data_IF_426460251201
#
_entry.id   IF_426460251201
#
_cell.length_a   1.000
_cell.length_b   1.000
_cell.length_c   1.000
_cell.angle_alpha   90.00
_cell.angle_beta   90.00
_cell.angle_gamma   90.00
#
_symmetry.space_group_name_H-M   'P 1'
#
loop_
_entity.id
_entity.type
_entity.pdbx_description
1 polymer ?
#
# COMPACT_ATOMS: atom_id res chain seq x y z
N UNK A 1 18.93 30.81 -4.47
CA UNK A 1 20.25 30.69 -5.56
C UNK A 1 20.26 31.15 -6.86
N UNK A 2 20.95 32.29 -6.78
CA UNK A 2 21.14 32.97 -8.06
C UNK A 2 22.06 31.77 -9.25
N UNK A 3 21.23 31.41 -10.35
CA UNK A 3 21.84 31.09 -11.73
C UNK A 3 23.15 32.10 -11.83
N UNK A 4 24.19 31.40 -11.36
CA UNK A 4 25.58 31.91 -12.11
C UNK A 4 25.28 31.61 -13.67
N UNK A 5 25.16 32.00 -14.65
CA UNK A 5 25.28 31.75 -16.12
C UNK A 5 26.71 31.95 -16.13
N UNK A 6 27.80 30.54 -15.89
CA UNK A 6 28.92 30.33 -16.20
C UNK A 6 28.91 29.96 -18.23
N UNK A 7 30.47 30.10 -18.55
CA UNK A 7 30.91 29.99 -19.35
C UNK A 7 30.99 28.51 -19.60
N UNK A 8 30.99 27.59 -20.15
CA UNK A 8 30.90 26.40 -20.67
C UNK A 8 32.41 26.17 -20.51
N UNK A 9 33.16 25.26 -20.37
CA UNK A 9 34.64 24.83 -20.44
C UNK A 9 34.73 24.37 -21.86
N UNK A 10 35.54 24.80 -22.61
CA UNK A 10 36.07 24.40 -24.42
C UNK A 10 36.38 22.91 -23.86
N UNK A 11 36.37 22.40 -25.32
CA UNK A 11 37.06 20.79 -25.41
C UNK A 11 38.50 20.78 -24.37
N UNK A 12 38.91 21.85 -24.72
CA UNK A 12 40.94 21.49 -24.38
C UNK A 12 40.85 22.27 -23.39
N UNK A 13 40.00 22.82 -22.40
CA UNK A 13 40.09 22.90 -21.62
C UNK A 13 39.60 22.07 -20.13
N UNK A 14 38.67 21.59 -20.95
CA UNK A 14 37.64 20.09 -20.37
C UNK A 14 38.53 18.62 -20.24
N UNK A 15 39.48 18.69 -20.83
CA UNK A 15 40.66 17.67 -20.94
C UNK A 15 41.75 18.26 -20.23
N UNK A 16 42.16 19.48 -20.11
CA UNK A 16 42.97 19.50 -19.16
C UNK A 16 42.60 19.60 -18.07
N UNK A 17 40.92 19.62 -17.35
CA UNK A 17 40.93 19.62 -16.08
C UNK A 17 41.00 18.17 -15.61
N UNK A 18 40.18 17.24 -16.32
CA UNK A 18 40.12 15.94 -16.26
C UNK A 18 42.00 15.74 -16.39
N UNK A 19 42.79 16.06 -17.24
CA UNK A 19 44.43 15.52 -16.79
C UNK A 19 44.36 15.76 -15.26
N UNK A 20 44.11 17.58 -14.82
CA UNK A 20 44.60 17.67 -13.27
C UNK A 20 43.99 17.02 -12.39
N UNK A 21 42.46 16.32 -12.38
CA UNK A 21 42.00 15.79 -11.62
C UNK A 21 42.62 13.91 -11.82
N UNK A 22 43.12 13.60 -12.00
CA UNK A 22 44.07 12.33 -12.24
C UNK A 22 44.96 12.36 -11.07
N UNK A 23 45.09 13.32 -10.42
CA UNK A 23 46.06 12.89 -9.32
C UNK A 23 45.18 13.12 -7.95
N UNK A 24 43.91 13.28 -7.76
CA UNK A 24 42.85 12.93 -6.60
C UNK A 24 42.16 14.29 -6.58
N UNK A 25 41.14 14.23 -5.30
CA UNK A 25 40.42 15.38 -5.16
C UNK A 25 41.27 16.50 -4.33
N UNK A 26 41.44 17.91 -5.34
CA UNK A 26 41.89 19.07 -5.04
C UNK A 26 41.70 19.37 -3.57
N UNK A 27 40.20 19.44 -3.24
CA UNK A 27 40.20 20.00 -1.44
C UNK A 27 41.15 18.95 -0.60
N UNK A 28 40.97 17.56 -0.98
CA UNK A 28 41.86 16.76 -0.27
C UNK A 28 43.13 16.87 -0.03
N UNK A 29 43.55 16.87 -1.15
CA UNK A 29 45.23 17.04 -1.32
C UNK A 29 45.49 18.31 -0.40
N UNK A 30 45.08 19.37 -0.74
CA UNK A 30 45.37 20.81 -0.34
C UNK A 30 44.90 21.15 1.52
N UNK A 31 44.27 19.92 2.02
CA UNK A 31 43.43 20.48 2.90
C UNK A 31 42.47 21.60 2.86
N UNK A 32 42.08 21.92 2.21
CA UNK A 32 41.03 23.16 1.85
C UNK A 32 39.70 22.61 1.69
N UNK A 33 39.20 23.28 2.10
CA UNK A 33 37.21 23.71 2.11
C UNK A 33 36.74 24.60 0.88
N UNK A 34 35.64 23.97 0.08
CA UNK A 34 35.29 24.87 -0.66
C UNK A 34 34.56 26.44 -0.13
N UNK A 35 34.74 26.71 1.34
CA UNK A 35 34.38 27.94 1.50
C UNK A 35 35.87 28.76 1.93
N UNK A 36 36.96 28.09 1.48
CA UNK A 36 38.35 29.06 1.63
C UNK A 36 38.37 29.79 0.33
N UNK A 37 38.91 31.01 0.89
CA UNK A 37 39.27 31.91 -0.25
C UNK A 37 40.47 32.04 -0.68
N UNK A 38 40.77 32.14 -1.92
CA UNK A 38 42.34 32.23 -2.68
C UNK A 38 43.73 32.14 -2.07
N UNK A 39 43.56 32.94 -1.10
CA UNK A 39 44.34 33.72 -0.04
C UNK A 39 45.20 32.37 0.78
N UNK A 40 44.16 31.69 1.29
CA UNK A 40 44.27 30.57 2.32
C UNK A 40 44.55 29.58 1.29
N UNK A 41 44.25 28.93 0.63
CA UNK A 41 44.51 28.09 -0.16
C UNK A 41 46.03 28.27 -0.75
N UNK A 42 46.16 29.61 -1.44
CA UNK A 42 47.76 29.50 -1.68
C UNK A 42 48.64 29.30 -0.50
N UNK A 43 48.35 29.84 0.90
CA UNK A 43 49.11 29.76 2.07
C UNK A 43 49.71 28.45 2.73
N UNK A 44 47.49 27.18 1.90
CA UNK A 44 48.28 26.00 2.24
C UNK A 44 49.10 25.30 1.10
N UNK A 45 48.97 25.42 0.02
CA UNK A 45 50.19 25.44 -0.82
C UNK A 45 51.45 25.53 -0.68
N UNK A 46 51.76 27.14 -0.03
CA UNK A 46 52.96 26.84 0.18
C UNK A 46 53.61 26.29 1.41
N UNK A 47 52.99 26.75 2.36
CA UNK A 47 53.24 25.48 3.27
C UNK A 47 53.65 23.87 2.71
N UNK A 48 53.03 23.38 2.06
CA UNK A 48 52.99 21.91 1.38
C UNK A 48 54.02 22.00 0.61
N UNK A 49 54.28 22.54 -0.03
CA UNK A 49 55.42 22.25 -1.03
C UNK A 49 57.39 22.89 0.04
N UNK A 50 56.70 23.66 0.53
CA UNK A 50 58.05 24.07 1.94
C UNK A 50 58.53 23.14 2.30
N UNK A 51 57.74 21.26 2.23
CA UNK A 51 58.26 20.41 2.85
C UNK A 51 59.32 19.73 2.04
N UNK A 52 60.80 19.65 2.80
CA UNK A 52 61.42 18.85 1.56
C UNK A 52 61.58 17.68 2.22
N UNK A 53 61.04 16.98 2.84
CA UNK A 53 60.67 15.47 2.56
C UNK A 53 59.71 15.23 1.30
N UNK A 54 58.82 16.01 1.18
CA UNK A 54 58.45 15.43 -0.34
C UNK A 54 58.82 15.10 -1.33
N UNK A 55 58.26 13.98 -2.34
CA UNK A 55 58.97 13.44 -3.31
C UNK A 55 58.51 14.86 -4.90
N UNK A 56 59.30 14.42 -5.89
CA UNK A 56 58.65 15.06 -7.43
C UNK A 56 57.44 14.83 -7.58
N UNK A 57 57.25 13.59 -7.53
CA UNK A 57 55.39 12.99 -7.68
C UNK A 57 54.37 13.65 -6.98
N UNK A 58 55.00 13.64 -5.52
CA UNK A 58 54.04 14.48 -4.55
C UNK A 58 53.50 15.83 -4.60
N UNK A 59 55.25 16.75 -5.26
CA UNK A 59 54.60 17.95 -5.74
C UNK A 59 53.77 18.25 -6.86
N UNK A 60 54.33 17.27 -7.37
CA UNK A 60 53.02 17.77 -9.05
C UNK A 60 51.86 17.37 -8.65
N UNK A 61 51.54 16.68 -7.75
CA UNK A 61 49.96 16.33 -7.22
C UNK A 61 49.48 17.23 -6.74
N UNK A 62 50.33 18.23 -5.59
CA UNK A 62 49.97 19.67 -5.39
C UNK A 62 49.98 20.79 -6.19
N UNK A 63 50.54 20.39 -6.99
CA UNK A 63 50.72 21.45 -8.12
C UNK A 63 49.04 21.56 -8.92
N UNK A 64 48.79 20.11 -9.55
CA UNK A 64 48.03 20.38 -9.96
C UNK A 64 46.40 20.56 -8.83
N UNK A 65 46.51 20.14 -7.66
CA UNK A 65 45.39 20.27 -7.00
C UNK A 65 45.08 21.93 -6.87
N UNK A 66 46.51 22.65 -6.90
CA UNK A 66 46.73 24.23 -6.39
C UNK A 66 46.29 24.78 -8.13
N UNK A 67 46.19 24.31 -9.08
CA UNK A 67 45.85 24.82 -10.25
C UNK A 67 44.04 24.52 -10.70
N UNK A 68 43.79 23.87 -9.87
CA UNK A 68 42.06 23.52 -10.09
C UNK A 68 41.55 24.47 -9.03
N UNK A 69 42.00 24.60 -7.89
CA UNK A 69 41.48 25.38 -7.25
C UNK A 69 41.68 26.96 -7.43
N UNK A 70 42.62 27.51 -7.89
CA UNK A 70 43.25 28.72 -8.32
C UNK A 70 42.46 29.48 -10.10
N UNK A 71 42.30 28.96 -10.03
CA UNK A 71 42.03 28.65 -11.61
C UNK A 71 40.01 28.72 -11.49
N UNK A 72 39.57 30.08 -11.31
CA UNK A 72 37.93 30.51 -11.18
C UNK A 72 37.10 29.66 -12.12
N UNK A 73 37.41 29.45 -13.34
CA UNK A 73 36.69 28.36 -13.89
C UNK A 73 36.52 26.52 -13.65
N UNK A 74 37.87 26.88 -13.07
CA UNK A 74 38.14 25.26 -13.19
C UNK A 74 37.84 24.74 -11.76
N UNK A 75 37.84 25.79 -10.68
CA UNK A 75 37.29 25.67 -9.08
C UNK A 75 35.97 25.40 -9.41
N UNK A 76 35.31 26.61 -10.14
CA UNK A 76 33.84 26.89 -10.66
C UNK A 76 32.94 25.42 -10.55
N UNK A 77 33.44 24.65 -11.81
CA UNK A 77 33.15 23.28 -12.54
C UNK A 77 33.22 22.57 -11.56
N UNK A 78 34.34 22.80 -11.07
CA UNK A 78 34.50 21.25 -10.13
C UNK A 78 33.70 21.67 -8.86
N UNK A 79 33.44 22.88 -7.94
CA UNK A 79 32.47 23.01 -7.15
C UNK A 79 30.93 22.84 -7.55
N UNK A 80 30.69 22.96 -8.31
CA UNK A 80 29.42 22.77 -9.42
C UNK A 80 29.30 21.33 -9.21
N UNK A 81 30.34 20.37 -9.47
CA UNK A 81 30.65 19.02 -10.43
C UNK A 81 30.54 18.31 -8.40
N UNK A 82 30.92 18.84 -7.14
CA UNK A 82 31.17 18.47 -5.58
C UNK A 82 29.57 18.26 -5.55
N UNK A 83 28.99 19.78 -5.59
CA UNK A 83 27.53 20.19 -4.92
C UNK A 83 26.80 19.05 -5.66
N UNK A 84 26.75 18.81 -6.77
CA UNK A 84 25.96 17.60 -7.98
C UNK A 84 26.13 16.39 -7.42
N UNK A 85 27.26 15.80 -6.86
CA UNK A 85 28.06 14.43 -6.34
C UNK A 85 26.90 14.32 -5.22
N UNK A 86 27.21 15.17 -4.28
CA UNK A 86 26.22 15.16 -3.05
C UNK A 86 24.86 15.29 -2.85
N UNK A 87 24.27 16.08 -3.59
CA UNK A 87 22.76 15.96 -4.20
C UNK A 87 22.60 14.72 -4.62
N UNK A 88 23.35 14.01 -5.74
CA UNK A 88 22.96 12.98 -5.72
C UNK A 88 22.61 11.71 -4.96
N UNK A 89 24.20 11.91 -4.33
CA UNK A 89 24.29 11.18 -3.10
C UNK A 89 23.26 10.88 -2.05
N UNK A 90 22.93 11.86 -2.15
CA UNK A 90 21.39 12.45 -1.16
C UNK A 90 20.51 11.61 -1.66
N UNK A 91 20.24 12.45 -2.66
CA UNK A 91 18.89 11.40 -3.09
C UNK A 91 18.94 10.43 -3.63
N UNK A 92 20.13 9.56 -3.61
CA UNK A 92 20.42 7.67 -3.57
C UNK A 92 20.16 7.24 -2.31
N UNK A 93 20.18 7.78 -1.18
CA UNK A 93 20.37 7.40 0.02
C UNK A 93 18.76 7.75 0.60
N UNK A 94 18.04 8.73 -0.07
CA UNK A 94 16.58 9.14 0.31
C UNK A 94 15.76 7.49 -0.30
N UNK A 95 16.60 7.63 -1.68
CA UNK A 95 15.49 6.37 -2.53
C UNK A 95 16.03 4.73 -2.30
N UNK A 96 17.14 4.60 -1.48
CA UNK A 96 17.49 3.50 -0.86
C UNK A 96 16.61 3.27 0.22
N UNK A 97 16.53 4.36 1.22
CA UNK A 97 15.73 3.95 2.46
C UNK A 97 13.88 3.94 1.68
N UNK A 98 13.64 4.90 0.96
CA UNK A 98 12.13 4.40 0.34
C UNK A 98 12.13 2.93 -0.20
N UNK A 99 13.33 2.90 -0.94
CA UNK A 99 13.23 0.91 -1.52
C UNK A 99 12.93 0.24 -0.26
N UNK A 100 14.13 0.42 0.84
CA UNK A 100 13.74 0.01 2.03
C UNK A 100 12.79 -0.36 2.90
N UNK A 101 11.97 0.85 3.21
CA UNK A 101 10.84 0.99 4.29
C UNK A 101 9.61 0.39 2.46
N UNK A 102 9.60 0.67 1.17
CA UNK A 102 8.43 -0.32 0.13
C UNK A 102 8.36 -1.32 0.28
N UNK A 103 9.86 -1.97 0.53
CA UNK A 103 9.85 -3.36 1.23
C UNK A 103 9.60 -4.45 1.88
N UNK A 104 10.29 -3.71 3.41
CA UNK A 104 8.84 -3.97 4.86
C UNK A 104 7.61 -3.88 4.29
N UNK A 105 7.37 -2.99 4.02
CA UNK A 105 5.82 -2.50 3.82
C UNK A 105 5.13 -4.49 3.10
N UNK A 106 5.89 -4.29 2.18
CA UNK A 106 5.10 -5.25 1.49
C UNK A 106 4.93 -6.84 2.05
N UNK A 107 6.72 -7.02 2.46
CA UNK A 107 5.79 -8.10 3.16
C UNK A 107 5.35 -8.07 4.21
N UNK A 108 5.30 -7.21 5.35
CA UNK A 108 4.06 -7.31 6.03
C UNK A 108 2.72 -7.56 5.59
N UNK A 109 2.41 -7.14 4.27
CA UNK A 109 1.25 -6.85 3.29
C UNK A 109 0.83 -8.34 2.78
N UNK A 110 2.08 -9.21 2.41
CA UNK A 110 2.36 -10.81 2.30
C UNK A 110 1.98 -11.19 3.46
N UNK A 111 2.37 -11.16 4.75
CA UNK A 111 1.86 -11.82 6.09
C UNK A 111 0.78 -11.48 6.59
N UNK A 112 -0.10 -10.68 6.07
CA UNK A 112 -1.50 -10.51 6.16
C UNK A 112 -2.18 -11.04 5.60
N UNK A 113 -1.80 -11.65 4.56
CA UNK A 113 -2.81 -12.52 3.34
C UNK A 113 -3.04 -13.39 4.26
N UNK A 114 -3.09 -14.49 4.65
CA UNK A 114 -2.99 -15.37 5.49
C UNK A 114 -4.67 -15.91 6.41
N UNK A 115 -4.27 -14.14 7.27
CA UNK A 115 -4.48 -13.96 8.34
C UNK A 115 -5.97 -13.58 7.65
N UNK A 116 -6.26 -12.53 6.78
CA UNK A 116 -7.53 -12.06 6.07
C UNK A 116 -7.97 -13.07 5.25
N UNK A 117 -7.52 -14.51 4.78
CA UNK A 117 -8.20 -15.79 4.38
C UNK A 117 -8.62 -16.69 5.00
N UNK A 118 -8.10 -16.73 6.49
CA UNK A 118 -8.63 -17.67 7.58
C UNK A 118 -9.81 -16.47 8.43
N UNK A 119 -9.72 -15.62 8.01
CA UNK A 119 -10.89 -14.50 8.67
C UNK A 119 -11.95 -14.56 7.60
N UNK A 120 -12.09 -14.60 6.25
CA UNK A 120 -13.12 -14.78 5.98
C UNK A 120 -13.48 -16.18 5.53
N UNK A 121 -12.77 -17.17 5.71
CA UNK A 121 -13.45 -18.83 6.04
C UNK A 121 -13.90 -18.49 7.10
N UNK A 122 -13.67 -18.30 8.32
CA UNK A 122 -14.05 -18.18 9.64
C UNK A 122 -15.29 -18.14 9.72
N UNK A 123 -15.63 -16.75 8.97
CA UNK A 123 -16.93 -15.84 9.42
C UNK A 123 -18.11 -16.57 8.45
N UNK A 124 -17.86 -17.18 7.33
CA UNK A 124 -18.51 -18.17 6.30
C UNK A 124 -19.43 -19.18 7.20
N UNK A 125 -20.76 -18.91 7.29
CA UNK A 125 -21.77 -20.21 7.56
C UNK A 125 -22.37 -21.21 6.87
N UNK A 126 -21.35 -20.95 5.38
CA UNK A 126 -22.29 -22.34 4.39
C UNK A 126 -21.29 -22.97 3.65
N UNK A 127 -19.80 -22.36 3.42
CA UNK A 127 -19.03 -22.80 3.06
C UNK A 127 -18.45 -24.24 3.61
N UNK A 128 -17.96 -24.25 4.47
CA UNK A 128 -17.44 -25.21 5.69
C UNK A 128 -18.03 -25.49 6.95
N UNK A 129 -18.05 -26.71 6.89
CA UNK A 129 -18.88 -27.65 8.41
C UNK A 129 -17.89 -27.21 9.45
N UNK A 130 -16.85 -27.08 9.37
CA UNK A 130 -15.57 -27.01 10.44
C UNK A 130 -16.34 -25.50 10.91
N UNK A 131 -16.25 -25.72 12.46
CA UNK A 131 -16.73 -24.30 13.19
C UNK A 131 -15.79 -24.09 13.93
N UNK A 132 -14.28 -24.42 14.04
CA UNK A 132 -13.38 -23.71 14.72
C UNK A 132 -12.17 -23.89 14.07
N UNK A 133 -11.71 -22.21 13.70
CA UNK A 133 -10.71 -21.90 13.39
C UNK A 133 -9.49 -22.44 13.31
N UNK A 134 -9.16 -22.95 14.09
CA UNK A 134 -7.96 -24.17 14.39
C UNK A 134 -8.16 -25.47 13.50
N UNK A 135 -8.98 -25.82 13.90
CA UNK A 135 -9.52 -27.18 12.57
C UNK A 135 -9.17 -26.58 11.67
N UNK A 136 -10.08 -25.37 10.49
CA UNK A 136 -10.04 -25.06 9.72
C UNK A 136 -8.29 -25.02 9.17
N UNK A 137 -7.44 -24.15 9.70
CA UNK A 137 -6.08 -24.22 9.69
C UNK A 137 -5.39 -25.25 9.45
N UNK A 138 -5.44 -26.23 10.33
CA UNK A 138 -5.01 -27.54 10.21
C UNK A 138 -5.75 -27.95 8.80
N UNK A 139 -6.85 -28.05 8.85
CA UNK A 139 -7.16 -28.79 7.22
C UNK A 139 -6.73 -27.75 6.44
N UNK A 140 -6.72 -26.39 6.24
CA UNK A 140 -6.13 -26.06 4.61
C UNK A 140 -4.34 -26.53 4.75
N UNK A 141 -3.94 -26.32 5.82
CA UNK A 141 -2.74 -26.83 5.29
C UNK A 141 -2.33 -28.23 5.33
N UNK A 142 -2.96 -28.97 5.95
CA UNK A 142 -3.31 -31.01 5.14
C UNK A 142 -3.40 -30.77 3.73
N UNK A 143 -4.38 -30.33 3.46
CA UNK A 143 -5.46 -30.72 2.05
C UNK A 143 -4.13 -29.39 0.62
N UNK A 144 -3.70 -27.87 0.67
CA UNK A 144 -2.78 -27.73 0.02
C UNK A 144 -1.49 -26.85 0.54
N UNK A 145 -0.91 -26.98 2.08
CA UNK A 145 0.07 -26.72 2.65
C UNK A 145 0.12 -25.01 2.46
N UNK A 146 1.26 -24.45 2.78
CA UNK A 146 1.22 -23.06 2.78
C UNK A 146 0.67 -22.17 1.64
N UNK A 147 0.53 -22.95 0.42
CA UNK A 147 0.47 -22.12 -0.41
C UNK A 147 -1.95 -22.20 -0.59
N UNK A 148 -2.09 -22.57 0.16
CA UNK A 148 -3.83 -22.92 0.79
C UNK A 148 -4.34 -21.26 1.21
N UNK A 149 -3.08 -20.52 2.26
CA UNK A 149 -3.14 -19.73 2.90
C UNK A 149 -3.12 -18.15 1.65
N UNK A 150 -2.23 -18.55 0.78
CA UNK A 150 -2.24 -17.42 -0.01
C UNK A 150 -3.25 -17.42 -1.26
N UNK A 151 -4.53 -18.15 -0.79
CA UNK A 151 -5.10 -18.12 -2.44
C UNK A 151 -6.11 -16.80 -2.68
N UNK A 152 -6.48 -16.65 -3.70
CA UNK A 152 -6.56 -15.15 -4.19
C UNK A 152 -5.34 -14.30 -4.63
N UNK A 153 -4.03 -14.20 -3.53
CA UNK A 153 -3.12 -13.64 -4.39
C UNK A 153 -3.07 -13.24 -5.55
N UNK A 154 -2.94 -13.67 -6.55
CA UNK A 154 -2.81 -14.31 -7.67
C UNK A 154 -3.75 -13.14 -8.76
N UNK A 155 -5.10 -12.69 -7.65
CA UNK A 155 -6.33 -11.84 -8.59
C UNK A 155 -5.96 -10.88 -7.54
N UNK A 156 -5.51 -10.44 -6.13
CA UNK A 156 -5.60 -9.86 -5.36
C UNK A 156 -4.37 -8.33 -6.08
N UNK A 157 -3.21 -9.11 -6.62
CA UNK A 157 -2.44 -8.69 -7.28
C UNK A 157 -2.93 -7.64 -8.93
N UNK A 158 -3.68 -8.32 -9.59
CA UNK A 158 -4.61 -7.96 -10.76
C UNK A 158 -5.43 -7.01 -10.37
N UNK A 159 -5.57 -6.63 -9.36
CA UNK A 159 -6.66 -5.78 -9.21
C UNK A 159 -6.15 -4.23 -8.71
N UNK A 160 -4.63 -4.00 -9.04
CA UNK A 160 -3.97 -3.13 -9.63
C UNK A 160 -4.20 -1.84 -10.88
N UNK A 161 -4.41 -2.78 -12.12
CA UNK A 161 -5.23 -2.65 -12.78
C UNK A 161 -6.44 -2.25 -12.25
N UNK A 162 -7.36 -2.37 -11.80
CA UNK A 162 -8.44 -1.79 -11.68
C UNK A 162 -8.25 -0.24 -10.78
N UNK A 163 -7.40 -0.62 -9.86
CA UNK A 163 -7.02 0.81 -9.57
C UNK A 163 -6.74 1.87 -10.27
N UNK A 164 -6.04 1.31 -10.95
CA UNK A 164 -4.93 2.17 -12.14
C UNK A 164 -6.20 2.65 -13.14
N UNK A 165 -7.56 2.15 -13.34
CA UNK A 165 -8.44 2.39 -14.49
C UNK A 165 -8.38 3.63 -13.51
N UNK A 166 -8.71 3.58 -12.69
CA UNK A 166 -10.08 4.39 -11.77
C UNK A 166 -9.61 5.60 -11.58
N UNK A 167 -8.07 5.49 -11.16
CA UNK A 167 -7.23 6.70 -11.02
C UNK A 167 -7.25 7.46 -12.77
N UNK A 168 -7.37 7.25 -13.90
CA UNK A 168 -7.43 7.41 -15.21
C UNK A 168 -8.44 8.07 -15.47
N UNK A 169 -9.73 7.32 -14.82
CA UNK A 169 -11.32 7.56 -14.91
C UNK A 169 -11.12 8.75 -13.99
N UNK A 170 -10.76 9.01 -12.70
CA UNK A 170 -10.63 10.17 -12.06
C UNK A 170 -9.93 11.56 -12.42
N UNK A 171 -8.82 11.16 -13.21
CA UNK A 171 -7.96 12.13 -13.72
C UNK A 171 -8.79 12.85 -14.50
N UNK A 172 -9.56 11.82 -15.49
CA UNK A 172 -10.61 12.97 -16.54
C UNK A 172 -12.00 13.50 -16.02
N UNK A 173 -12.56 13.19 -14.85
CA UNK A 173 -13.75 14.01 -14.07
C UNK A 173 -13.02 14.87 -13.65
N UNK A 174 -11.90 15.02 -13.09
CA UNK A 174 -10.86 15.83 -12.49
C UNK A 174 -10.87 17.05 -13.58
N UNK A 175 -10.25 16.56 -14.40
CA UNK A 175 -10.50 17.55 -15.71
C UNK A 175 -11.62 18.19 -16.42
N UNK A 176 -13.09 17.56 -16.81
CA UNK A 176 -14.30 17.90 -17.07
C UNK A 176 -14.70 18.82 -15.69
N UNK A 177 -14.86 18.53 -14.30
CA UNK A 177 -15.27 19.54 -13.21
C UNK A 177 -13.80 20.52 -13.18
N UNK A 178 -12.65 20.59 -13.10
CA UNK A 178 -11.75 21.80 -13.07
C UNK A 178 -11.62 22.83 -14.43
N UNK A 179 -12.55 22.25 -15.87
CA UNK A 179 -12.08 22.98 -16.97
C UNK A 179 -13.44 24.53 -16.58
N UNK A 180 -14.38 23.89 -15.74
CA UNK A 180 -15.25 25.18 -15.94
C UNK A 180 -15.37 26.16 -14.60
N UNK A 181 -14.59 26.15 -13.83
CA UNK A 181 -13.96 27.31 -12.46
C UNK A 181 -13.07 27.64 -11.76
N UNK A 182 -12.95 28.96 -11.66
CA UNK A 182 -12.45 29.67 -10.70
C UNK A 182 -12.98 29.16 -9.66
N UNK A 183 -12.31 28.43 -8.61
CA UNK A 183 -11.75 28.21 -7.45
C UNK A 183 -13.80 27.99 -6.52
N UNK A 184 -13.94 26.89 -6.06
CA UNK A 184 -14.61 26.87 -5.12
C UNK A 184 -14.68 25.98 -4.25
N UNK A 185 -14.05 26.22 -2.59
CA UNK A 185 -14.17 24.47 -2.50
C UNK A 185 -15.63 23.46 -1.88
N UNK A 186 -16.31 23.86 -2.68
CA UNK A 186 -17.77 22.97 -3.12
C UNK A 186 -16.85 22.35 -4.04
N UNK A 187 -16.25 22.13 -5.07
CA UNK A 187 -15.35 21.29 -5.46
C UNK A 187 -14.49 20.63 -5.07
N UNK A 188 -14.29 20.50 -4.25
CA UNK A 188 -13.06 19.68 -3.34
C UNK A 188 -13.91 18.58 -2.55
N UNK A 189 -15.12 19.14 -2.04
CA UNK A 189 -16.51 17.90 -1.22
C UNK A 189 -16.38 17.43 -2.22
N UNK A 190 -17.23 17.96 -4.02
CA UNK A 190 -17.81 16.94 -4.63
C UNK A 190 -16.36 16.24 -5.10
N UNK A 191 -15.81 16.32 -5.79
CA UNK A 191 -13.99 15.29 -6.25
C UNK A 191 -14.16 14.35 -4.66
N UNK A 192 -13.96 15.08 -3.86
CA UNK A 192 -13.94 14.08 -2.56
C UNK A 192 -14.73 12.63 -2.72
N UNK A 193 -16.27 13.31 -2.98
CA UNK A 193 -17.18 12.29 -3.02
C UNK A 193 -17.10 11.33 -4.04
N UNK A 194 -16.67 12.14 -4.99
CA UNK A 194 -16.39 11.39 -6.41
C UNK A 194 -15.30 10.19 -6.28
N UNK A 195 -14.15 10.27 -6.02
CA UNK A 195 -13.20 9.28 -5.21
C UNK A 195 -13.72 8.23 -4.79
N UNK A 196 -14.24 8.68 -3.62
CA UNK A 196 -14.62 7.63 -2.44
C UNK A 196 -16.16 6.97 -3.42
N UNK A 197 -16.76 7.16 -4.13
CA UNK A 197 -18.21 6.56 -4.55
C UNK A 197 -17.22 5.67 -6.08
N UNK A 198 -16.52 6.43 -6.81
CA UNK A 198 -15.81 5.28 -8.00
C UNK A 198 -15.08 4.19 -7.38
N UNK A 199 -14.05 4.34 -6.60
CA UNK A 199 -13.20 3.72 -5.24
C UNK A 199 -14.40 2.35 -4.72
N UNK A 200 -15.49 2.62 -4.29
CA UNK A 200 -16.24 1.86 -3.48
C UNK A 200 -16.96 0.96 -5.02
N UNK A 201 -17.46 2.05 -6.26
CA UNK A 201 -18.08 0.79 -7.39
C UNK A 201 -17.17 0.10 -7.65
N UNK A 202 -15.41 0.16 -8.14
CA UNK A 202 -14.73 -0.80 -8.26
C UNK A 202 -13.47 -1.61 -7.91
N UNK A 203 -14.11 -1.15 -6.22
CA UNK A 203 -13.85 -2.26 -5.37
C UNK A 203 -14.76 -3.15 -5.07
N UNK A 204 -15.53 -3.24 -4.84
CA UNK A 204 -16.31 -3.96 -4.81
C UNK A 204 -16.64 -5.36 -5.77
N UNK A 205 -16.24 -4.95 -7.03
CA UNK A 205 -16.32 -6.39 -7.74
C UNK A 205 -14.92 -7.26 -7.00
N UNK A 206 -14.25 -6.93 -6.60
CA UNK A 206 -12.62 -7.21 -6.91
C UNK A 206 -12.99 -8.01 -5.46
N UNK A 207 -13.70 -7.00 -4.20
CA UNK A 207 -13.76 -7.96 -2.99
C UNK A 207 -14.46 -8.69 -2.87
N UNK A 208 -15.86 -9.47 -4.12
CA UNK A 208 -16.73 -10.17 -4.08
C UNK A 208 -16.14 -11.58 -4.81
N UNK A 209 -15.58 -11.05 -5.93
CA UNK A 209 -14.59 -11.93 -6.17
C UNK A 209 -13.80 -12.71 -5.81
N UNK A 210 -12.86 -12.12 -4.75
CA UNK A 210 -11.52 -12.21 -3.50
C UNK A 210 -12.46 -13.07 -2.64
N UNK A 211 -13.38 -12.46 -2.08
CA UNK A 211 -14.90 -13.23 -0.85
C UNK A 211 -15.07 -14.99 -1.56
N UNK A 212 -15.60 -14.82 -2.85
CA UNK A 212 -15.79 -16.02 -3.49
C UNK A 212 -14.78 -17.17 -4.18
N UNK A 213 -13.83 -16.59 -4.03
CA UNK A 213 -11.99 -17.26 -4.67
C UNK A 213 -11.97 -18.12 -2.94
N UNK A 214 -11.83 -17.41 -2.12
CA UNK A 214 -11.59 -17.74 -0.64
C UNK A 214 -12.23 -19.14 -0.57
N UNK A 215 -13.90 -18.80 -0.37
CA UNK A 215 -14.92 -19.64 -0.11
C UNK A 215 -15.13 -20.94 -0.93
N UNK A 216 -14.82 -21.05 -1.45
CA UNK A 216 -14.91 -22.17 -2.95
C UNK A 216 -13.89 -23.12 -2.39
N UNK A 217 -14.31 -24.03 -2.95
CA UNK A 217 -13.08 -25.63 -3.07
C UNK A 217 -11.85 -25.21 -3.56
N UNK A 218 -11.15 -25.65 -2.54
CA UNK A 218 -9.59 -25.75 -3.46
C UNK A 218 -8.76 -25.99 -4.35
N UNK A 219 -9.97 -27.11 -5.22
CA UNK A 219 -9.54 -27.58 -6.60
C UNK A 219 -9.94 -26.44 -7.37
N UNK A 220 -10.82 -25.36 -7.04
CA UNK A 220 -11.66 -24.19 -7.99
C UNK A 220 -10.69 -23.41 -8.43
N UNK A 221 -10.24 -22.92 -9.54
CA UNK A 221 -9.11 -21.65 -10.13
C UNK A 221 -9.76 -20.38 -10.30
N UNK A 222 -9.08 -19.14 -10.29
CA UNK A 222 -9.86 -17.99 -10.44
C UNK A 222 -11.03 -17.66 -11.22
N UNK A 223 -10.37 -18.58 -13.24
CA UNK A 223 -10.81 -18.74 -13.73
C UNK A 223 -12.15 -19.40 -13.55
N UNK A 224 -12.47 -20.40 -12.98
CA UNK A 224 -13.29 -21.17 -12.96
C UNK A 224 -14.58 -20.60 -12.66
N UNK A 225 -13.95 -20.19 -10.66
CA UNK A 225 -14.75 -18.66 -10.58
C UNK A 225 -15.66 -17.73 -10.81
N UNK A 226 -14.83 -17.07 -11.66
CA UNK A 226 -15.36 -15.81 -12.43
C UNK A 226 -16.35 -16.83 -13.33
N UNK A 227 -16.06 -17.61 -14.16
CA UNK A 227 -17.07 -18.46 -15.16
C UNK A 227 -18.06 -19.35 -14.68
N UNK A 228 -18.01 -19.47 -13.57
CA UNK A 228 -19.17 -20.55 -12.54
C UNK A 228 -20.02 -19.46 -11.60
N UNK A 229 -19.39 -19.29 -11.08
CA UNK A 229 -20.25 -18.20 -10.40
C UNK A 229 -20.54 -16.69 -10.74
N UNK A 230 -20.00 -15.88 -11.35
CA UNK A 230 -20.47 -14.72 -12.15
C UNK A 230 -21.33 -14.87 -13.46
N UNK A 231 -20.57 -15.65 -13.96
CA UNK A 231 -21.25 -15.96 -15.28
C UNK A 231 -22.27 -17.06 -15.82
N UNK A 232 -23.05 -17.82 -14.47
CA UNK A 232 -23.87 -18.77 -14.33
C UNK A 232 -25.52 -17.99 -15.45
N UNK A 233 -25.58 -17.98 -16.58
CA UNK A 233 -26.63 -18.10 -17.05
C UNK A 233 -27.69 -18.58 -16.53
N UNK A 234 -28.68 -18.46 -15.99
CA UNK A 234 -30.21 -18.80 -16.13
C UNK A 234 -30.27 -19.48 -16.61
N UNK A 235 -30.17 -20.78 -16.41
CA UNK A 235 -30.26 -22.11 -17.04
C UNK A 235 -31.15 -22.81 -16.38
N UNK A 236 -32.45 -22.25 -16.47
CA UNK A 236 -33.40 -23.05 -16.66
C UNK A 236 -33.79 -24.46 -17.66
N UNK A 237 -32.61 -24.93 -17.39
CA UNK A 237 -32.84 -26.20 -17.73
C UNK A 237 -31.89 -27.39 -16.90
N UNK A 238 -32.83 -27.66 -15.97
CA UNK A 238 -32.33 -28.42 -15.21
C UNK A 238 -31.59 -29.98 -15.71
N UNK A 239 -30.61 -29.86 -16.40
CA UNK A 239 -29.47 -31.12 -16.81
C UNK A 239 -28.43 -30.62 -17.50
N UNK A 240 -27.36 -29.85 -16.65
CA UNK A 240 -25.95 -30.32 -16.86
C UNK A 240 -24.94 -30.48 -15.67
N UNK A 241 -25.51 -31.66 -15.01
CA UNK A 241 -24.21 -32.61 -14.28
C UNK A 241 -24.36 -33.93 -15.05
N UNK A 242 -23.58 -33.44 -16.63
CA UNK A 242 -22.88 -34.66 -17.27
C UNK A 242 -22.37 -34.12 -18.08
N UNK A 243 -21.04 -33.95 -17.68
CA UNK A 243 -19.72 -34.21 -18.75
C UNK A 243 -19.98 -33.54 -20.14
N UNK A 244 -20.67 -32.55 -20.85
CA UNK A 244 -20.21 -32.28 -21.89
C UNK A 244 -20.17 -30.77 -22.40
N UNK A 245 -18.72 -30.76 -22.66
CA UNK A 245 -17.58 -29.40 -23.10
C UNK A 245 -18.68 -28.05 -23.20
N UNK A 246 -18.78 -27.59 -22.25
CA UNK A 246 -19.19 -25.76 -22.52
C UNK A 246 -18.16 -25.50 -23.62
N UNK A 247 -18.62 -25.85 -25.14
CA UNK A 247 -18.36 -24.70 -25.89
C UNK A 247 -18.98 -23.75 -26.38
N UNK A 248 -18.45 -22.28 -25.27
CA UNK A 248 -19.37 -21.35 -25.48
C UNK A 248 -18.14 -20.21 -26.50
N UNK A 249 -18.81 -20.22 -27.51
CA UNK A 249 -18.19 -19.43 -28.27
C UNK A 249 -18.03 -17.97 -27.43
N UNK A 250 -17.24 -16.85 -27.43
CA UNK A 250 -16.57 -15.74 -26.84
C UNK A 250 -17.02 -15.59 -25.45
N UNK A 251 -15.56 -15.53 -24.35
CA UNK A 251 -15.59 -15.25 -23.12
C UNK A 251 -16.43 -14.15 -22.53
N UNK A 252 -16.42 -12.78 -23.83
CA UNK A 252 -17.51 -11.94 -23.20
C UNK A 252 -19.07 -11.47 -23.50
N UNK A 253 -19.37 -12.37 -24.28
CA UNK A 253 -20.83 -12.19 -24.96
C UNK A 253 -21.80 -12.63 -23.82
N UNK A 254 -21.24 -13.42 -22.41
CA UNK A 254 -22.66 -13.86 -21.84
C UNK A 254 -21.82 -12.96 -20.25
N UNK A 255 -21.74 -12.27 -19.83
CA UNK A 255 -21.26 -11.66 -18.64
C UNK A 255 -22.52 -11.14 -18.13
N UNK A 256 -23.18 -11.70 -17.19
CA UNK A 256 -24.41 -10.94 -16.53
C UNK A 256 -23.99 -10.52 -15.26
N UNK A 257 -23.68 -8.95 -15.71
CA UNK A 257 -22.90 -8.57 -14.26
C UNK A 257 -23.79 -8.51 -13.01
N UNK A 258 -25.47 -8.93 -13.45
CA UNK A 258 -26.31 -8.86 -12.42
C UNK A 258 -25.94 -9.50 -11.36
N UNK A 259 -25.28 -10.84 -11.06
CA UNK A 259 -24.91 -11.57 -10.18
C UNK A 259 -23.85 -10.84 -8.85
N UNK A 260 -22.61 -10.04 -10.40
CA UNK A 260 -22.22 -9.44 -9.39
C UNK A 260 -22.31 -8.34 -8.48
N UNK A 261 -22.82 -7.53 -9.19
CA UNK A 261 -23.53 -6.22 -8.69
C UNK A 261 -25.08 -6.57 -7.23
N UNK A 262 -25.93 -8.32 -7.45
CA UNK A 262 -26.85 -8.13 -6.86
C UNK A 262 -26.76 -7.67 -5.24
N UNK A 263 -25.41 -8.24 -4.28
CA UNK A 263 -25.10 -8.02 -3.59
C UNK A 263 -24.40 -6.13 -2.95
N UNK A 264 -24.34 -5.34 -4.60
CA UNK A 264 -23.71 -4.08 -4.02
C UNK A 264 -24.65 -3.46 -3.19
N UNK A 265 -25.93 -3.86 -3.29
CA UNK A 265 -26.54 -2.71 -2.41
C UNK A 265 -26.86 -2.41 -0.85
N UNK A 266 -26.17 -3.81 -0.57
CA UNK A 266 -25.97 -4.12 1.32
C UNK A 266 -24.42 -4.02 1.03
N UNK A 267 -23.85 -4.56 0.66
CA UNK A 267 -22.27 -4.36 0.80
C UNK A 267 -21.90 -3.23 0.77
N UNK A 268 -22.07 -2.21 0.10
CA UNK A 268 -21.34 -1.10 -0.47
C UNK A 268 -21.69 0.04 1.28
N UNK A 269 -22.86 0.03 1.25
CA UNK A 269 -23.48 0.49 2.58
C UNK A 269 -21.93 -0.11 3.79
N UNK A 270 -22.04 -1.46 4.01
CA UNK A 270 -21.21 -1.90 5.33
C UNK A 270 -19.86 -1.83 5.15
N UNK A 271 -19.54 -1.73 3.86
CA UNK A 271 -18.02 -0.96 3.63
C UNK A 271 -17.73 0.50 4.11
N UNK A 272 -18.72 1.11 3.46
CA UNK A 272 -18.50 2.89 4.19
C UNK A 272 -18.89 3.05 5.90
N UNK A 273 -19.70 1.81 6.63
CA UNK A 273 -19.91 1.50 7.58
C UNK A 273 -18.24 1.11 8.20
N UNK A 274 -17.61 0.53 8.19
CA UNK A 274 -16.42 -0.18 8.05
C UNK A 274 -15.27 0.88 7.87
N UNK A 275 -15.63 1.94 7.02
CA UNK A 275 -14.34 2.25 6.81
C UNK A 275 -14.72 3.51 7.83
N UNK A 276 -15.79 4.08 8.18
CA UNK A 276 -16.09 5.53 8.77
C UNK A 276 -15.47 4.96 10.68
N UNK A 277 -15.90 3.60 10.87
CA UNK A 277 -15.36 3.33 12.14
C UNK A 277 -13.89 3.34 12.22
N UNK A 278 -13.33 2.82 11.46
CA UNK A 278 -11.96 2.83 11.06
C UNK A 278 -11.36 4.38 11.09
N UNK A 279 -11.44 5.33 10.27
CA UNK A 279 -11.73 6.92 10.72
C UNK A 279 -11.65 7.67 12.22
N UNK A 280 -12.30 7.19 12.58
CA UNK A 280 -13.28 7.40 14.21
C UNK A 280 -12.59 6.59 14.88
N UNK A 281 -11.45 5.84 14.84
CA UNK A 281 -11.10 5.43 16.04
C UNK A 281 -9.53 5.36 15.65
N UNK A 282 -9.38 5.95 14.39
CA UNK A 282 -7.94 6.82 14.11
C UNK A 282 -8.07 7.96 14.78
N UNK A 283 -8.73 8.86 14.25
CA UNK A 283 -9.04 10.17 14.63
C UNK A 283 -9.45 10.29 16.25
N UNK A 284 -10.05 9.57 17.27
CA UNK A 284 -10.11 9.36 18.50
C UNK A 284 -8.48 9.01 19.13
N UNK A 285 -7.62 8.23 18.52
CA UNK A 285 -6.36 7.43 18.98
C UNK A 285 -5.20 8.94 18.68
N UNK A 286 -5.43 9.50 17.61
CA UNK A 286 -4.69 10.53 17.30
C UNK A 286 -4.84 11.50 18.13
N UNK A 287 -6.10 11.82 18.49
CA UNK A 287 -6.56 13.00 19.67
C UNK A 287 -6.25 12.76 21.12
N UNK A 288 -5.97 11.52 21.29
CA UNK A 288 -5.80 11.33 22.22
C UNK A 288 -4.10 11.26 22.58
N UNK A 289 -3.32 10.78 21.87
CA UNK A 289 -1.65 10.57 21.58
C UNK A 289 -1.73 12.18 21.61
N UNK A 290 -2.43 12.92 21.08
CA UNK A 290 -1.67 14.83 20.98
C UNK A 290 -2.34 15.07 22.51
N UNK A 291 -3.28 14.61 22.77
CA UNK A 291 -3.75 15.59 24.21
C UNK A 291 -2.90 14.91 25.42
N UNK A 292 -2.17 14.00 25.20
CA UNK A 292 -0.93 13.08 25.85
C UNK A 292 0.42 13.85 25.90
N UNK A 293 0.42 14.20 24.84
CA UNK A 293 1.50 14.60 24.80
C UNK A 293 2.01 16.63 25.09
N UNK A 294 0.61 17.14 25.00
CA UNK A 294 0.55 18.12 25.25
C UNK A 294 0.23 18.44 26.74
N UNK A 295 0.17 17.69 27.33
CA UNK A 295 -0.13 17.72 28.54
C UNK A 295 0.40 17.00 28.98
N UNK A 296 2.05 16.00 28.94
CA UNK A 296 2.54 15.76 30.05
C UNK A 296 2.95 15.54 30.71
N UNK A 297 3.33 16.65 31.27
CA UNK A 297 3.68 17.09 33.00
C UNK A 297 2.61 17.54 33.72
N UNK A 298 1.59 17.27 33.27
CA UNK A 298 0.31 18.13 34.11
C UNK A 298 -0.66 16.65 33.77
N UNK A 299 -0.15 15.52 33.50
CA UNK A 299 -1.97 14.37 33.26
C UNK A 299 -1.17 13.58 34.37
N UNK A 300 -2.48 12.64 34.49
CA UNK A 300 -2.30 11.89 35.51
C UNK A 300 -1.71 10.91 35.49
N UNK A 301 -1.28 10.35 36.00
CA UNK A 301 -0.51 8.27 35.95
C UNK A 301 -1.57 7.72 35.27
N UNK A 302 -2.82 7.84 35.82
CA UNK A 302 -3.78 6.88 35.81
C UNK A 302 -4.65 7.31 34.17
N UNK A 303 -4.28 8.61 33.74
CA UNK A 303 -4.63 8.55 32.16
C UNK A 303 -3.64 7.94 31.27
N UNK A 304 -2.48 8.74 31.68
CA UNK A 304 -0.94 8.45 30.89
C UNK A 304 -0.97 7.06 30.25
N UNK A 305 -0.62 6.19 31.28
CA UNK A 305 -0.57 5.12 30.99
C UNK A 305 -1.66 4.30 29.88
N UNK A 306 -2.83 4.07 30.36
CA UNK A 306 -3.98 3.53 29.79
C UNK A 306 -3.61 4.02 28.28
N UNK A 307 -3.63 5.38 28.21
CA UNK A 307 -3.52 6.20 26.82
C UNK A 307 -2.51 6.00 25.92
N UNK A 308 -0.95 5.50 26.49
CA UNK A 308 -0.08 4.69 25.94
C UNK A 308 -0.66 3.44 25.46
N UNK A 309 -1.37 2.63 26.43
CA UNK A 309 -1.74 1.58 25.56
C UNK A 309 -2.78 1.35 24.53
N UNK A 310 -3.89 2.53 24.74
CA UNK A 310 -4.90 2.63 23.94
C UNK A 310 -4.35 3.12 22.12
N UNK A 311 -3.35 3.85 22.69
CA UNK A 311 -2.71 4.25 21.31
C UNK A 311 -1.47 3.45 20.60
N UNK A 312 -1.63 2.68 20.79
CA UNK A 312 -0.22 1.57 20.54
C UNK A 312 -0.74 0.99 19.35
N UNK A 313 -0.27 0.63 18.34
CA UNK A 313 -0.89 -0.54 16.81
C UNK A 313 -1.75 -1.55 17.56
N UNK A 314 -1.71 -2.18 18.40
CA UNK A 314 -1.83 -3.79 18.96
C UNK A 314 -3.21 -3.17 19.15
N UNK A 315 -3.33 -2.32 20.26
CA UNK A 315 -4.43 -2.36 20.73
C UNK A 315 -5.64 -1.07 19.91
N UNK A 316 -5.19 -0.26 18.68
CA UNK A 316 -5.85 0.14 17.94
C UNK A 316 -6.53 -0.68 17.06
N UNK A 317 -5.33 -1.97 16.39
CA UNK A 317 -5.68 -2.87 15.45
C UNK A 317 -7.06 -3.82 15.86
N UNK A 318 -6.41 -4.14 17.10
CA UNK A 318 -7.66 -4.88 18.27
C UNK A 318 -9.14 -4.28 18.23
N UNK A 319 -9.32 -2.89 18.47
CA UNK A 319 -10.55 -2.26 18.95
C UNK A 319 -11.07 -1.74 17.11
N UNK A 320 -10.65 -1.80 16.23
CA UNK A 320 -10.65 -1.63 14.95
C UNK A 320 -11.48 -2.90 14.73
N UNK A 321 -10.67 -4.17 14.59
CA UNK A 321 -11.01 -5.46 14.58
C UNK A 321 -12.34 -6.00 15.65
N UNK A 322 -12.36 -5.32 16.62
CA UNK A 322 -13.53 -5.47 17.88
C UNK A 322 -14.79 -4.91 17.33
N UNK A 323 -14.76 -3.44 16.02
CA UNK A 323 -15.91 -2.67 15.94
C UNK A 323 -16.38 -3.20 14.82
N UNK A 324 -15.15 -3.56 13.71
CA UNK A 324 -15.41 -3.78 12.80
C UNK A 324 -16.35 -5.25 12.28
N UNK A 325 -15.79 -6.60 13.03
CA UNK A 325 -16.21 -8.03 13.16
C UNK A 325 -18.00 -8.18 12.36
N UNK A 326 -18.65 -7.42 13.30
CA UNK A 326 -20.16 -7.52 13.07
C UNK A 326 -20.04 -7.37 11.62
N UNK A 327 -20.17 -6.14 11.11
CA UNK A 327 -20.04 -5.90 9.29
C UNK A 327 -19.21 -6.38 8.68
N UNK A 328 -17.99 -7.32 9.11
CA UNK A 328 -17.47 -8.57 8.20
C UNK A 328 -18.07 -9.42 8.15
N UNK A 329 -18.87 -9.99 8.79
CA UNK A 329 -19.52 -10.80 8.84
C UNK A 329 -20.75 -10.96 8.29
N UNK A 330 -21.27 -10.01 8.37
CA UNK A 330 -22.61 -9.57 7.22
C UNK A 330 -21.85 -9.70 6.05
N UNK A 331 -20.96 -9.21 5.51
CA UNK A 331 -20.34 -8.60 4.23
C UNK A 331 -20.26 -10.04 3.64
N UNK A 332 -19.53 -10.82 4.09
CA UNK A 332 -19.07 -12.31 3.69
C UNK A 332 -20.20 -13.45 3.72
N UNK A 333 -21.50 -12.94 3.91
CA UNK A 333 -22.09 -14.26 3.43
C UNK A 333 -22.71 -14.16 2.93
N UNK A 334 -22.88 -13.12 1.78
CA UNK A 334 -23.57 -13.21 0.46
C UNK A 334 -22.33 -14.03 -0.15
N UNK A 335 -21.30 -13.87 -0.59
CA UNK A 335 -20.51 -14.46 -1.30
C UNK A 335 -20.37 -15.84 -0.52
N UNK A 336 -20.71 -16.14 0.56
CA UNK A 336 -20.56 -17.58 1.05
C UNK A 336 -22.19 -18.16 0.95
N UNK A 337 -23.22 -17.82 0.47
CA UNK A 337 -23.98 -17.94 -0.02
C UNK A 337 -24.48 -18.54 -1.45
N UNK A 338 -23.75 -17.80 -1.84
CA UNK A 338 -23.71 -17.77 -3.33
C UNK A 338 -22.65 -18.91 -4.07
N UNK A 339 -21.41 -19.51 -3.30
CA UNK A 339 -20.68 -20.21 -3.33
C UNK A 339 -21.05 -21.76 -2.92
N UNK A 340 -21.88 -21.85 -1.91
CA UNK A 340 -23.00 -22.75 -1.49
C UNK A 340 -23.89 -23.22 -1.95
N UNK A 341 -24.73 -22.41 -2.89
CA UNK A 341 -25.78 -22.99 -4.23
C UNK A 341 -25.39 -23.42 -4.56
N UNK A 342 -24.01 -22.90 -5.18
CA UNK A 342 -23.76 -23.68 -6.75
C UNK A 342 -22.72 -25.35 -6.64
N UNK A 343 -22.28 -25.42 -4.79
CA UNK A 343 -21.49 -26.63 -4.63
C UNK A 343 -22.73 -27.76 -4.77
N UNK A 344 -24.23 -27.12 -3.91
CA UNK A 344 -25.36 -27.68 -3.75
C UNK A 344 -26.22 -27.75 -5.45
N UNK A 345 -25.88 -27.36 -6.12
CA UNK A 345 -26.91 -26.98 -7.72
C UNK A 345 -28.02 -26.38 -7.45
N UNK A 346 -28.05 -25.61 -6.49
CA UNK A 346 -29.81 -24.53 -6.28
C UNK A 346 -29.34 -23.19 -7.08
N UNK A 347 -30.94 -22.80 -7.07
CA UNK A 347 -30.89 -21.34 -7.80
C UNK A 347 -29.79 -20.37 -6.87
N UNK A 348 -29.18 -19.53 -7.70
CA UNK A 348 -28.59 -18.15 -7.05
C UNK A 348 -29.42 -17.18 -6.05
N UNK A 349 -28.81 -17.65 -4.65
CA UNK A 349 -29.65 -17.12 -3.86
C UNK A 349 -29.78 -15.23 -3.90
N UNK A 350 -31.08 -15.01 -3.57
CA UNK A 350 -31.05 -13.66 -3.10
C UNK A 350 -30.83 -13.14 -2.42
N UNK A 351 -29.77 -11.73 -2.61
CA UNK A 351 -29.43 -11.00 -1.62
C UNK A 351 -30.82 -10.74 -0.14
N UNK A 352 -29.88 -10.97 0.95
CA UNK A 352 -31.04 -10.51 2.18
C UNK A 352 -30.42 -9.35 2.41
N UNK A 353 -31.80 -8.58 2.75
CA UNK A 353 -31.18 -7.52 3.66
C UNK A 353 -29.86 -7.54 4.93
N UNK A 354 -28.92 -6.36 5.06
CA UNK A 354 -28.23 -7.08 6.23
C UNK A 354 -28.67 -7.31 7.78
N UNK A 355 -29.40 -6.13 7.76
CA UNK A 355 -30.59 -6.23 9.06
C UNK A 355 -30.98 -7.18 9.34
N UNK A 356 -31.56 -7.73 8.48
CA UNK A 356 -32.69 -9.11 8.22
C UNK A 356 -31.86 -10.76 8.59
N UNK A 357 -30.66 -10.29 8.01
CA UNK A 357 -29.67 -11.11 8.22
C UNK A 357 -28.89 -11.63 9.45
N UNK A 358 -28.73 -10.30 10.21
CA UNK A 358 -28.06 -10.28 11.40
C UNK A 358 -29.27 -10.27 12.52
N UNK A 359 -30.59 -10.68 12.16
CA UNK A 359 -31.44 -11.26 13.56
C UNK A 359 -31.23 -12.54 12.99
N UNK A 360 -31.31 -13.16 11.69
CA UNK A 360 -31.30 -14.53 11.63
C UNK A 360 -30.14 -15.15 12.35
N UNK A 361 -28.71 -14.72 11.91
CA UNK A 361 -27.61 -14.89 12.14
C UNK A 361 -27.75 -15.21 14.11
N UNK A 362 -27.79 -13.83 14.51
CA UNK A 362 -28.15 -13.67 16.09
C UNK A 362 -29.38 -15.26 16.67
N UNK A 363 -30.37 -15.20 16.40
CA UNK A 363 -31.16 -16.10 16.25
C UNK A 363 -30.61 -17.41 16.09
N UNK A 364 -29.73 -17.97 15.31
CA UNK A 364 -29.63 -19.55 15.04
C UNK A 364 -28.29 -19.79 15.89
N UNK A 365 -27.28 -18.66 15.51
CA UNK A 365 -25.78 -18.96 15.99
C UNK A 365 -25.33 -17.79 17.60
N UNK A 366 -26.35 -17.39 17.90
CA UNK A 366 -26.12 -16.09 18.91
C UNK A 366 -24.92 -15.22 18.30
N UNK A 367 -24.56 -14.17 19.45
CA UNK A 367 -24.37 -13.09 19.87
C UNK A 367 -22.52 -13.60 19.16
N UNK A 368 -21.99 -14.53 19.98
CA UNK A 368 -20.64 -14.74 19.83
C UNK A 368 -20.00 -14.85 18.42
N UNK A 369 -20.98 -15.54 17.38
CA UNK A 369 -21.03 -15.81 15.93
C UNK A 369 -20.66 -13.88 15.15
N UNK A 370 -20.67 -13.03 15.66
CA UNK A 370 -20.23 -11.72 14.94
C UNK A 370 -18.56 -11.49 14.93
N UNK A 371 -18.40 -12.31 16.33
CA UNK A 371 -16.92 -12.29 16.39
C UNK A 371 -16.15 -13.77 16.00
N UNK A 372 -16.73 -14.21 15.07
CA UNK A 372 -15.91 -15.54 14.71
C UNK A 372 -15.05 -14.79 13.90
N UNK A 373 -14.13 -15.77 13.84
CA UNK A 373 -12.63 -15.07 12.80
C UNK A 373 -12.27 -13.49 13.80
N UNK A 374 -12.22 -13.35 14.72
CA UNK A 374 -11.99 -12.31 15.45
C UNK A 374 -10.55 -11.55 15.56
N UNK A 375 -9.69 -12.98 15.95
CA UNK A 375 -8.26 -13.25 15.98
C UNK A 375 -7.24 -13.03 15.14
N UNK A 376 -7.76 -13.78 13.77
CA UNK A 376 -7.57 -13.63 12.52
C UNK A 376 -7.55 -12.69 11.77
N UNK A 377 -8.46 -11.70 11.91
CA UNK A 377 -8.78 -10.43 11.29
C UNK A 377 -8.01 -9.57 11.92
N UNK A 378 -7.83 -9.55 13.62
CA UNK A 378 -6.84 -8.52 14.46
C UNK A 378 -5.19 -8.78 14.19
N UNK A 379 -4.90 -10.11 13.50
CA UNK A 379 -3.70 -10.14 12.92
C UNK A 379 -3.25 -9.56 11.64
N UNK A 380 -4.26 -9.82 10.85
CA UNK A 380 -4.66 -8.79 9.71
C UNK A 380 -4.61 -7.20 9.59
N UNK A 381 -4.97 -6.74 10.39
CA UNK A 381 -5.17 -5.26 10.91
C UNK A 381 -3.88 -5.00 11.28
N UNK A 382 -3.38 -5.64 12.33
CA UNK A 382 -2.05 -5.38 12.61
C UNK A 382 -0.95 -6.12 11.66
N UNK A 383 -0.74 -6.48 10.51
CA UNK A 383 0.06 -6.08 9.88
C UNK A 383 0.02 -5.40 8.94
N UNK A 384 -1.20 -5.11 8.22
CA UNK A 384 -2.26 -3.84 7.90
C UNK A 384 -0.99 -2.41 8.39
N UNK A 385 -1.09 -2.44 9.50
CA UNK A 385 -1.01 -0.98 10.25
C UNK A 385 0.34 -0.91 10.17
N UNK A 386 1.18 -1.97 10.53
CA UNK A 386 3.12 -1.72 10.52
C UNK A 386 3.43 -1.95 8.83
N UNK A 387 2.52 -2.48 7.99
CA UNK A 387 2.84 -1.80 6.55
C UNK A 387 2.75 -0.02 6.23
N UNK A 388 2.07 0.32 7.04
CA UNK A 388 1.68 1.92 6.82
C UNK A 388 3.06 2.53 7.50
N UNK A 389 2.76 2.25 8.73
CA UNK A 389 4.29 2.69 9.64
C UNK A 389 5.66 2.70 8.96
N UNK A 390 5.53 0.98 8.44
CA UNK A 390 6.71 1.24 7.36
C UNK A 390 7.32 2.37 6.06
N UNK A 391 6.27 2.60 5.86
CA UNK A 391 6.11 3.54 4.33
C UNK A 391 5.10 4.45 4.91
N UNK A 392 5.34 5.65 5.34
CA UNK A 392 3.98 6.23 5.83
C UNK A 392 4.10 7.76 4.80
N UNK A 393 4.76 7.82 3.15
CA UNK A 393 4.79 8.60 2.66
C UNK A 393 3.13 8.00 1.40
N UNK A 394 2.55 7.04 1.90
CA UNK A 394 1.26 6.99 1.02
C UNK A 394 0.51 7.77 2.17
N UNK A 395 -0.12 9.15 1.63
CA UNK A 395 -1.55 9.94 1.94
C UNK A 395 -2.61 9.39 2.38
N UNK A 396 -2.90 10.08 3.42
CA UNK A 396 -4.77 9.87 3.74
C UNK A 396 -5.52 9.20 2.64
N UNK A 397 -5.23 8.93 1.85
CA UNK A 397 -6.16 8.20 0.70
C UNK A 397 -6.07 6.64 0.08
N UNK A 398 -5.43 6.11 1.04
CA UNK A 398 -5.24 5.01 0.68
C UNK A 398 -6.23 3.77 1.28
N UNK A 399 -7.27 3.71 1.31
CA UNK A 399 -7.82 2.91 1.06
C UNK A 399 -7.80 2.00 0.50
N UNK A 400 -6.73 0.24 1.58
CA UNK A 400 -6.05 -0.28 0.97
C UNK A 400 -7.57 -1.21 0.83
N UNK A 401 -7.36 -1.79 -0.34
CA UNK A 401 -8.74 -2.46 -1.00
C UNK A 401 -8.85 -3.69 0.32
N UNK A 402 -10.08 -3.48 0.55
CA UNK A 402 -10.99 -4.20 1.89
C UNK A 402 -12.31 -4.72 1.81
#
# INVERSE_FOLDING_TARGET
MSEIKQNPLNESEAIELETLLKAGDPYTILGSSIYENKKDIEKKYLNLISDESKTNQEIKIIENAYKVLITDKYRNVYDEYLVRNDINKKQMSETLENIKSGFLSTICRLIAIPFQNVSILANSPFSISIRDTNQMVKTLYSLKGIRGFYRGMKFNTSSLSIEFTRAIILEFINKLIGSNSKVSENNDIVLSFVDQFTHLITAYPVKMILDCLILSPLSMNVFDVIKTFINRLDSNSGSMIRGDIIKSHSVFDSFSFKNLYYGAIYVIPLMIASQQIRRFVNYSTEKLKNYVQENNDTISPFIKYPSYLLTNVVSTSLIKSALIAPLYVLSTCYPSQLVSSYIQGVEVPEAINPISLAIQLYRHMGLLYFYKGFIPMTGFRLFESFSRLCFPNTTNNEVVFE
#
